data_IF_711187762695
#
_entry.id   IF_711187762695
#
_cell.length_a   1.000
_cell.length_b   1.000
_cell.length_c   1.000
_cell.angle_alpha   90.00
_cell.angle_beta   90.00
_cell.angle_gamma   90.00
#
_symmetry.space_group_name_H-M   'P 1'
#
loop_
_entity.id
_entity.type
_entity.pdbx_description
1 polymer ?
#
# COMPACT_ATOMS: atom_id res chain seq x y z
N UNK A 1 3.70 8.87 10.67
CA UNK A 1 2.28 9.05 10.12
C UNK A 1 2.22 7.61 9.66
N UNK A 2 1.16 7.02 9.91
CA UNK A 2 0.21 6.03 10.31
C UNK A 2 -0.77 5.72 9.03
N UNK A 3 -0.70 4.48 8.13
CA UNK A 3 -2.27 4.31 7.48
C UNK A 3 -2.93 3.40 7.22
N UNK A 4 -3.75 3.27 8.05
CA UNK A 4 -4.70 2.52 7.90
C UNK A 4 -5.81 1.88 6.67
N UNK A 5 -5.42 1.01 6.00
CA UNK A 5 -6.04 0.52 4.96
C UNK A 5 -6.28 -0.93 4.53
N UNK A 6 -7.29 -1.31 3.92
CA UNK A 6 -8.11 -2.14 4.02
C UNK A 6 -7.34 -3.11 2.77
N UNK A 7 -7.30 -4.26 2.45
CA UNK A 7 -6.58 -5.25 1.47
C UNK A 7 -7.29 -6.54 1.14
N UNK A 8 -7.37 -6.58 0.23
CA UNK A 8 -7.90 -8.06 -0.21
C UNK A 8 -6.93 -9.50 0.55
N UNK A 9 -7.65 -10.19 0.92
CA UNK A 9 -7.37 -11.51 1.69
C UNK A 9 -5.49 -11.52 0.75
N UNK A 10 -6.53 -11.98 -0.66
CA UNK A 10 -5.75 -13.00 -1.60
C UNK A 10 -3.54 -11.98 -1.87
N UNK A 11 -4.09 -10.59 -1.82
CA UNK A 11 -3.16 -9.51 -1.84
C UNK A 11 -2.41 -9.77 -0.62
N UNK A 12 -3.29 -9.56 0.85
CA UNK A 12 -2.46 -9.85 2.37
C UNK A 12 -1.51 -11.02 1.73
N UNK A 13 -1.87 -11.83 1.57
CA UNK A 13 -1.20 -13.07 1.93
C UNK A 13 -0.05 -12.67 1.04
N UNK A 14 -0.23 -12.29 -0.63
CA UNK A 14 1.16 -11.84 -1.14
C UNK A 14 2.21 -10.91 -0.43
N UNK A 15 1.63 -10.22 0.23
CA UNK A 15 2.31 -8.88 1.19
C UNK A 15 3.04 -9.69 1.95
N UNK A 16 2.49 -10.80 2.83
CA UNK A 16 3.12 -10.98 4.13
C UNK A 16 3.72 -12.12 3.50
N UNK A 17 3.87 -12.91 2.97
CA UNK A 17 4.55 -13.90 1.73
C UNK A 17 5.78 -13.07 1.58
N UNK A 18 6.03 -11.64 1.04
CA UNK A 18 7.01 -11.26 0.54
C UNK A 18 7.25 -11.34 -0.99
N UNK A 19 6.45 -11.89 -1.61
CA UNK A 19 6.21 -12.00 -2.92
C UNK A 19 5.72 -10.93 -4.08
N UNK A 20 4.71 -10.06 -2.99
CA UNK A 20 3.95 -8.66 -3.28
C UNK A 20 4.87 -7.70 -2.76
N UNK A 21 5.34 -6.65 -3.10
CA UNK A 21 6.71 -5.66 -2.47
C UNK A 21 5.59 -4.30 -2.98
N UNK A 22 4.48 -4.29 -3.23
CA UNK A 22 3.88 -3.01 -3.21
C UNK A 22 2.60 -3.01 -3.34
N UNK A 23 2.33 -1.72 -3.07
CA UNK A 23 -0.04 -1.56 -3.15
C UNK A 23 0.25 -0.22 -4.12
N UNK A 24 -0.68 -0.68 -5.15
CA UNK A 24 -1.53 0.35 -5.63
C UNK A 24 -2.68 1.09 -4.94
N UNK A 25 -2.66 2.78 -4.78
CA UNK A 25 -3.37 3.38 -4.13
C UNK A 25 -4.08 4.04 -4.99
N UNK A 26 -5.00 4.78 -4.80
CA UNK A 26 -5.27 6.23 -4.85
C UNK A 26 -4.84 7.79 -4.24
N UNK A 27 -4.61 8.55 -4.58
CA UNK A 27 -3.60 9.78 -4.09
C UNK A 27 -4.74 10.41 -3.30
N UNK A 28 -5.62 10.07 -2.64
CA UNK A 28 -6.64 10.79 -2.00
C UNK A 28 -5.97 11.15 -0.30
N UNK A 29 -4.69 10.86 -0.23
CA UNK A 29 -3.98 11.44 1.42
C UNK A 29 -2.65 11.52 1.18
N UNK A 30 -2.32 12.18 1.39
CA UNK A 30 -0.45 12.18 1.25
C UNK A 30 0.30 11.36 2.18
N UNK A 31 0.68 10.65 1.30
CA UNK A 31 2.07 9.11 1.52
C UNK A 31 3.28 9.41 1.36
N UNK A 32 4.45 9.56 2.34
CA UNK A 32 5.33 10.10 2.76
C UNK A 32 6.64 8.79 2.53
N UNK A 33 7.45 8.85 2.13
CA UNK A 33 8.43 7.38 2.47
C UNK A 33 8.72 7.55 3.60
N UNK A 34 9.07 6.53 4.75
CA UNK A 34 9.12 6.15 6.00
C UNK A 34 7.67 6.10 6.59
N UNK A 35 6.37 6.21 6.39
CA UNK A 35 5.11 5.99 6.25
C UNK A 35 4.88 4.69 6.42
N UNK A 36 4.15 3.92 7.95
CA UNK A 36 3.97 3.27 7.98
C UNK A 36 2.11 2.86 7.32
N UNK A 37 2.39 1.69 6.51
CA UNK A 37 1.04 1.12 6.09
C UNK A 37 0.73 0.00 7.24
N UNK A 38 -0.52 0.01 8.01
CA UNK A 38 -1.18 -0.95 8.72
C UNK A 38 -2.00 -1.64 7.73
N UNK A 39 -2.09 -2.90 6.88
CA UNK A 39 -2.65 -3.49 5.71
C UNK A 39 -3.92 -4.32 6.45
N UNK A 40 -5.20 -4.30 6.48
CA UNK A 40 -6.35 -4.92 7.64
C UNK A 40 -6.48 -5.88 5.79
N UNK A 41 -6.37 -7.45 6.32
CA UNK A 41 -7.22 -8.32 5.44
C UNK A 41 -8.91 -7.75 5.38
N UNK A 42 -9.79 -7.64 4.25
CA UNK A 42 -10.65 -7.74 4.01
C UNK A 42 -11.52 -9.36 4.79
N UNK A 43 -10.86 -9.92 4.76
CA UNK A 43 -11.27 -11.28 4.62
C UNK A 43 -11.14 -11.92 6.85
N UNK A 44 -9.93 -11.36 6.84
CA UNK A 44 -9.99 -12.13 8.58
C UNK A 44 -9.23 -11.09 9.27
N UNK A 45 -9.66 -9.83 8.98
CA UNK A 45 -9.27 -8.94 9.94
C UNK A 45 -8.03 -8.91 10.41
N UNK A 46 -7.08 -9.47 10.04
CA UNK A 46 -5.34 -9.70 10.52
C UNK A 46 -4.81 -8.42 10.03
N UNK A 47 -3.55 -8.17 10.35
CA UNK A 47 -3.14 -6.43 9.96
C UNK A 47 -1.63 -7.41 9.81
N UNK A 48 -1.08 -6.75 8.93
CA UNK A 48 0.59 -6.28 8.45
C UNK A 48 0.98 -5.12 8.63
N UNK A 49 2.24 -4.82 9.37
CA UNK A 49 2.79 -3.40 8.94
C UNK A 49 3.84 -3.51 7.62
N UNK A 50 4.11 -2.61 6.99
CA UNK A 50 4.62 -1.96 6.24
C UNK A 50 4.96 -1.24 5.96
N UNK A 51 6.76 -0.74 5.55
CA UNK A 51 6.75 0.87 5.47
C UNK A 51 6.92 1.20 4.13
N UNK A 52 6.73 2.08 3.71
CA UNK A 52 6.69 2.33 2.59
C UNK A 52 8.10 3.25 2.22
N UNK A 53 9.01 2.79 1.42
CA UNK A 53 10.07 2.40 0.90
C UNK A 53 10.15 3.61 -0.24
N UNK A 54 9.12 3.25 -1.09
CA UNK A 54 9.33 4.04 -2.35
C UNK A 54 8.41 4.83 -2.80
N UNK A 55 7.82 5.54 -3.70
CA UNK A 55 6.91 6.21 -3.69
C UNK A 55 6.71 6.35 -5.88
N UNK A 56 5.70 5.76 -6.33
CA UNK A 56 5.84 6.35 -7.77
C UNK A 56 4.36 6.54 -8.16
N UNK A 57 4.63 8.27 -8.68
CA UNK A 57 3.20 8.86 -8.48
C UNK A 57 3.20 8.54 -9.91
N UNK A 58 1.49 7.83 -10.34
CA UNK A 58 1.64 7.58 -11.47
C UNK A 58 1.10 8.96 -13.03
N UNK A 59 1.31 10.10 -12.23
CA UNK A 59 0.77 11.09 -12.85
C UNK A 59 1.98 11.59 -13.89
N UNK A 60 3.20 11.47 -13.67
CA UNK A 60 4.00 11.27 -14.52
C UNK A 60 3.75 10.40 -15.84
N UNK A 61 3.12 9.75 -16.28
CA UNK A 61 2.68 8.92 -17.21
C UNK A 61 1.25 9.30 -17.34
N UNK A 62 0.44 10.37 -17.51
CA UNK A 62 -0.65 10.82 -17.52
C UNK A 62 -1.78 9.62 -16.81
N UNK A 63 -1.50 9.37 -15.90
CA UNK A 63 -2.39 8.37 -14.81
C UNK A 63 -2.61 9.19 -13.53
N UNK A 64 -3.77 9.77 -13.70
CA UNK A 64 -4.04 10.64 -12.62
C UNK A 64 -4.35 9.70 -11.72
N UNK A 65 -4.54 9.82 -9.80
CA UNK A 65 -5.10 9.71 -9.28
C UNK A 65 -4.41 8.24 -8.62
N UNK A 66 -3.76 7.55 -8.92
CA UNK A 66 -3.14 6.44 -8.56
C UNK A 66 -1.42 6.33 -8.63
N UNK A 67 -1.08 5.74 -7.02
CA UNK A 67 0.10 5.79 -7.03
C UNK A 67 0.43 4.34 -6.47
N UNK A 68 1.37 4.22 -6.58
CA UNK A 68 2.63 2.97 -6.38
C UNK A 68 3.19 3.60 -5.48
N UNK A 69 3.23 2.43 -4.15
CA UNK A 69 3.90 2.40 -2.89
C UNK A 69 4.43 0.98 -2.98
N UNK A 70 6.08 1.52 -2.95
CA UNK A 70 6.93 0.40 -2.46
C UNK A 70 7.29 0.08 -0.87
N UNK A 71 6.54 -1.38 -0.70
CA UNK A 71 7.04 -1.65 0.75
C UNK A 71 8.07 -2.82 0.75
#
# INVERSE_FOLDING_TARGET
>A
VEHNLDIQHNYFLDVKSGIKTFEIRRTNRDYNIGDKLILKSLKTNKTIIKQIKYICDLSIYDIEHIIILGI
#
